data_IF_384166599542
#
_entry.id   IF_384166599542
#
_cell.length_a   1.000
_cell.length_b   1.000
_cell.length_c   1.000
_cell.angle_alpha   90.00
_cell.angle_beta   90.00
_cell.angle_gamma   90.00
#
_symmetry.space_group_name_H-M   'P 1'
#
loop_
_entity.id
_entity.type
_entity.pdbx_description
1 polymer ?
#
# COMPACT_ATOMS: atom_id res chain seq x y z
N UNK A 1 -4.11 11.88 -8.12
CA UNK A 1 -3.55 10.53 -7.14
C UNK A 1 -2.54 10.40 -6.32
N UNK A 2 -1.71 11.16 -6.46
CA UNK A 2 0.20 11.18 -5.08
C UNK A 2 -0.53 12.46 -4.44
N UNK A 3 -1.39 13.09 -4.31
CA UNK A 3 -1.42 14.56 -3.73
C UNK A 3 -2.57 13.79 -3.01
N UNK A 4 -4.04 13.11 -3.35
CA UNK A 4 -5.14 12.28 -2.74
C UNK A 4 -4.10 10.89 -1.56
N UNK A 5 -3.24 10.32 -2.22
CA UNK A 5 -2.42 9.94 -1.27
C UNK A 5 -1.92 10.45 -0.30
N UNK A 6 -1.46 11.86 -0.46
CA UNK A 6 -0.93 12.16 0.49
C UNK A 6 -1.77 12.75 1.24
N UNK A 7 -3.08 13.33 0.77
CA UNK A 7 -3.75 14.20 2.11
C UNK A 7 -4.61 12.75 2.99
N UNK A 8 -5.08 11.67 2.23
CA UNK A 8 -5.48 10.16 2.97
C UNK A 8 -4.60 10.43 3.87
N UNK A 9 -3.41 9.62 3.52
CA UNK A 9 -2.60 9.59 4.97
C UNK A 9 -2.20 10.63 5.72
N UNK A 10 -2.16 11.78 5.84
CA UNK A 10 -2.21 12.74 6.53
C UNK A 10 -3.47 12.64 7.39
N UNK A 11 -4.50 12.85 6.54
CA UNK A 11 -5.71 13.27 7.45
C UNK A 11 -5.85 12.11 8.56
N UNK A 12 -5.76 10.53 7.83
CA UNK A 12 -5.47 9.53 8.65
C UNK A 12 -4.04 9.26 9.31
N UNK A 13 -3.54 9.94 9.93
CA UNK A 13 -1.81 9.54 10.15
C UNK A 13 -1.54 8.75 11.31
N UNK A 14 -2.71 9.59 12.52
CA UNK A 14 -2.76 8.88 14.11
C UNK A 14 -2.47 7.03 13.60
N UNK A 15 -4.07 6.51 12.75
CA UNK A 15 -4.17 5.91 12.11
C UNK A 15 -3.00 4.56 11.64
N UNK A 16 -2.28 5.54 10.46
CA UNK A 16 -1.33 5.24 9.91
C UNK A 16 0.05 4.81 10.50
N UNK A 17 0.29 4.92 11.60
CA UNK A 17 1.48 4.94 12.02
C UNK A 17 1.28 4.71 13.48
N UNK A 18 0.18 4.21 13.63
CA UNK A 18 0.42 3.28 15.10
C UNK A 18 0.63 2.14 14.85
N UNK A 19 0.22 1.22 15.97
CA UNK A 19 1.17 0.09 16.11
C UNK A 19 0.33 -1.25 15.22
N UNK A 20 -0.44 -1.04 14.75
CA UNK A 20 -1.58 -1.99 14.08
C UNK A 20 -1.47 -1.71 12.14
N UNK A 21 -0.74 -0.09 12.28
CA UNK A 21 -0.27 0.44 10.77
C UNK A 21 -1.58 0.70 10.15
N UNK A 22 -2.59 0.73 10.09
CA UNK A 22 -3.78 0.43 8.84
C UNK A 22 -3.67 1.72 8.04
N UNK A 23 -2.99 1.35 6.93
CA UNK A 23 -2.85 2.77 6.40
C UNK A 23 -4.06 3.20 5.30
N UNK A 24 -4.57 3.72 5.51
CA UNK A 24 -6.26 3.86 4.89
C UNK A 24 -5.99 4.08 3.48
N UNK A 25 -4.65 5.31 3.24
CA UNK A 25 -3.82 5.46 2.13
C UNK A 25 -3.55 4.69 1.05
N UNK A 26 -3.42 3.55 1.43
CA UNK A 26 -2.73 2.33 1.00
C UNK A 26 -3.78 1.39 -0.17
N UNK A 27 -5.21 1.91 0.65
CA UNK A 27 -6.85 0.98 -0.16
C UNK A 27 -6.33 1.74 -1.81
N UNK A 28 -5.68 2.94 -2.08
CA UNK A 28 -5.50 2.94 -3.36
C UNK A 28 -4.94 2.72 -3.72
N UNK A 29 -3.90 1.49 -3.77
CA UNK A 29 -2.88 0.32 -4.23
C UNK A 29 -3.65 -0.17 -5.53
N UNK A 30 -4.99 -0.40 -4.66
CA UNK A 30 -6.20 -1.38 -5.73
C UNK A 30 -6.62 -0.44 -6.95
N UNK A 31 -5.88 0.61 -7.12
CA UNK A 31 -5.74 0.80 -8.83
C UNK A 31 -5.18 0.60 -9.58
N UNK A 32 -4.14 0.61 -9.25
CA UNK A 32 -3.30 -0.32 -10.11
C UNK A 32 -3.41 -1.85 -10.60
N UNK A 33 -4.31 -2.88 -10.54
CA UNK A 33 -5.27 -3.62 -11.61
C UNK A 33 -5.90 -3.33 -12.42
N UNK A 34 -6.39 -2.26 -12.20
CA UNK A 34 -7.01 -1.63 -13.05
C UNK A 34 -5.89 -0.73 -14.71
N UNK A 35 -5.42 -0.15 -13.86
CA UNK A 35 -4.16 0.23 -14.82
C UNK A 35 -3.33 0.44 -14.26
N UNK A 36 -1.79 -0.02 -14.24
CA UNK A 36 -0.86 0.36 -13.96
C UNK A 36 0.14 1.87 -14.16
N UNK A 37 -0.44 2.27 -14.86
CA UNK A 37 -0.18 4.14 -14.73
C UNK A 37 -0.37 4.74 -13.64
N UNK A 38 -1.01 3.97 -12.99
CA UNK A 38 -1.45 4.70 -11.44
C UNK A 38 -0.15 4.13 -10.41
N UNK A 39 1.04 3.38 -10.60
CA UNK A 39 1.49 3.00 -10.11
C UNK A 39 2.74 4.00 -9.66
N UNK A 40 3.02 4.80 -10.99
CA UNK A 40 4.56 5.87 -10.70
C UNK A 40 3.50 6.94 -9.85
N UNK A 41 1.86 7.43 -9.69
CA UNK A 41 1.54 8.44 -9.14
C UNK A 41 1.55 8.14 -7.65
N UNK A 42 1.23 6.53 -7.14
CA UNK A 42 1.20 6.15 -5.75
C UNK A 42 2.20 6.11 -5.69
N UNK A 43 3.76 5.77 -5.99
CA UNK A 43 5.13 5.73 -5.29
C UNK A 43 4.98 7.16 -4.91
N UNK A 44 4.77 8.35 -5.85
CA UNK A 44 5.43 9.51 -5.60
C UNK A 44 4.43 10.16 -3.82
N UNK A 45 3.01 9.58 -4.32
CA UNK A 45 2.12 9.79 -3.17
C UNK A 45 2.83 9.40 -1.69
N UNK A 46 3.31 7.69 -1.47
CA UNK A 46 3.87 7.38 -0.60
C UNK A 46 5.23 7.97 -0.41
N UNK A 47 5.81 8.45 -1.43
CA UNK A 47 7.37 9.31 -0.95
C UNK A 47 7.02 10.89 -0.45
N UNK A 48 6.14 11.41 -0.96
CA UNK A 48 5.49 12.94 -0.05
C UNK A 48 4.82 12.30 1.19
N UNK A 49 3.95 11.56 1.67
CA UNK A 49 3.64 11.26 2.65
C UNK A 49 4.52 10.71 3.74
N UNK A 50 5.86 10.16 3.12
CA UNK A 50 6.85 9.15 4.51
C UNK A 50 7.87 10.76 4.47
N UNK A 51 7.93 11.70 3.42
CA UNK A 51 8.47 13.18 4.41
C UNK A 51 7.62 14.09 5.44
N UNK A 52 6.26 13.49 6.05
CA UNK A 52 6.23 14.27 7.42
C UNK A 52 5.82 13.00 8.32
N UNK A 53 6.65 12.22 8.02
CA UNK A 53 6.73 10.40 8.96
C UNK A 53 7.70 10.65 9.95
N UNK A 54 6.87 10.15 11.09
CA UNK A 54 7.87 10.52 12.81
C UNK A 54 9.12 9.74 12.78
N UNK A 55 9.11 8.57 11.58
CA UNK A 55 9.99 7.79 11.66
C UNK A 55 11.14 8.44 10.73
N UNK A 56 11.04 9.38 10.01
CA UNK A 56 12.08 10.34 9.16
C UNK A 56 12.52 9.29 8.08
N UNK A 57 13.93 9.50 7.83
CA UNK A 57 14.43 8.57 6.50
C UNK A 57 14.35 7.00 6.62
N UNK A 58 14.12 6.57 7.54
CA UNK A 58 14.32 5.05 7.83
C UNK A 58 12.62 4.64 6.99
N UNK A 59 11.52 5.39 7.46
CA UNK A 59 10.17 5.48 6.67
C UNK A 59 10.31 5.87 5.05
N UNK A 60 11.25 6.62 4.90
CA UNK A 60 11.30 7.05 3.64
C UNK A 60 12.08 5.69 2.60
N UNK A 61 12.98 5.54 3.26
CA UNK A 61 13.71 3.73 2.31
C UNK A 61 13.01 2.89 2.39
N UNK A 62 12.24 1.88 4.06
CA UNK A 62 11.54 1.33 3.97
C UNK A 62 10.10 1.14 4.12
N UNK A 63 9.64 1.86 3.84
CA UNK A 63 7.99 2.58 3.71
C UNK A 63 7.90 3.02 2.23
N UNK A 64 8.67 3.52 1.28
CA UNK A 64 8.45 3.45 -0.50
C UNK A 64 8.79 2.21 -0.91
N UNK A 65 10.37 1.70 0.05
CA UNK A 65 10.91 0.43 -0.86
C UNK A 65 9.64 -0.79 -0.91
N UNK A 66 8.66 -0.99 0.52
CA UNK A 66 7.66 -1.58 0.38
C UNK A 66 6.77 -1.37 -0.62
N UNK A 67 6.25 0.08 -0.69
CA UNK A 67 5.51 0.03 -1.98
C UNK A 67 5.79 -0.05 -3.16
N UNK A 68 6.94 0.29 -3.34
CA UNK A 68 8.05 0.08 -4.93
C UNK A 68 7.72 -1.45 -4.93
N UNK A 69 8.79 -2.82 -4.27
CA UNK A 69 8.78 -4.02 -4.43
C UNK A 69 7.17 -4.62 -4.45
N UNK A 70 6.46 -4.14 -3.25
CA UNK A 70 5.14 -4.66 -3.58
C UNK A 70 4.53 -4.68 -4.58
N UNK A 71 3.90 -3.54 -4.88
CA UNK A 71 3.42 -2.91 -6.44
C UNK A 71 4.06 -3.50 -7.44
N UNK A 72 5.39 -3.23 -7.65
CA UNK A 72 6.46 -3.48 -8.98
C UNK A 72 5.87 -4.99 -9.24
N UNK A 73 6.53 -5.89 -8.16
CA UNK A 73 6.05 -6.94 -7.79
C UNK A 73 4.57 -7.94 -8.01
N UNK A 74 3.55 -6.90 -8.20
CA UNK A 74 2.20 -7.55 -7.91
C UNK A 74 2.03 -6.85 -9.71
N UNK A 75 2.51 -6.11 -10.23
CA UNK A 75 2.23 -5.81 -12.04
C UNK A 75 3.03 -6.55 -13.20
N UNK A 76 4.37 -7.33 -12.37
CA UNK A 76 4.68 -8.18 -13.30
C UNK A 76 3.89 -9.50 -12.96
N UNK A 77 3.32 -9.89 -11.77
CA UNK A 77 2.37 -11.08 -12.06
C UNK A 77 1.43 -10.99 -12.76
N UNK A 78 0.74 -9.32 -12.31
CA UNK A 78 -0.72 -9.37 -12.97
C UNK A 78 -0.64 -9.20 -14.64
N UNK A 79 0.46 -8.69 -15.27
CA UNK A 79 0.74 -9.08 -16.58
C UNK A 79 0.39 -10.58 -17.18
N UNK A 80 0.27 -11.57 -16.52
CA UNK A 80 0.27 -12.94 -17.15
C UNK A 80 -1.15 -13.41 -16.78
N UNK A 81 -1.67 -12.49 -15.57
CA UNK A 81 -3.26 -12.62 -15.38
C UNK A 81 -4.10 -11.28 -16.31
N UNK A 82 -5.40 -12.41 -16.52
CA UNK A 82 -6.21 -11.74 -16.99
C UNK A 82 -8.02 -11.41 -16.44
N UNK A 83 -7.90 -12.43 -15.34
CA UNK A 83 -9.23 -12.07 -14.35
C UNK A 83 -8.42 -10.92 -13.34
N UNK A 84 -9.48 -9.87 -13.34
CA UNK A 84 -9.38 -8.74 -12.85
C UNK A 84 -9.92 -8.88 -11.09
N UNK A 85 -10.09 -10.35 -11.15
CA UNK A 85 -10.39 -10.12 -9.50
C UNK A 85 -9.20 -11.03 -8.90
N UNK A 86 -8.52 -11.78 -9.37
CA UNK A 86 -6.97 -12.19 -9.24
C UNK A 86 -6.25 -11.64 -9.33
N UNK A 87 -6.11 -10.37 -10.01
CA UNK A 87 -5.08 -9.15 -10.23
C UNK A 87 -5.08 -8.48 -8.92
N UNK A 88 -6.45 -8.23 -8.11
CA UNK A 88 -6.56 -7.37 -7.23
C UNK A 88 -6.55 -7.92 -5.70
N UNK A 89 -6.82 -9.62 -5.74
CA UNK A 89 -5.91 -10.79 -4.47
C UNK A 89 -4.45 -10.90 -4.94
N UNK A 90 -3.67 -10.76 -5.88
CA UNK A 90 -2.41 -11.40 -5.94
C UNK A 90 -1.39 -9.37 -5.90
N UNK A 91 -2.15 -8.08 -5.71
CA UNK A 91 -2.04 -7.05 -5.49
C UNK A 91 -1.77 -7.48 -3.84
N UNK A 92 -2.77 -7.93 -3.15
CA UNK A 92 -3.33 -7.74 -2.13
C UNK A 92 -2.34 -8.57 -1.33
N UNK A 93 -1.96 -9.33 -1.65
CA UNK A 93 -0.96 -10.39 -1.29
C UNK A 93 0.64 -10.03 -1.48
N UNK A 94 0.73 -9.39 -2.68
CA UNK A 94 1.92 -8.79 -2.76
C UNK A 94 2.25 -7.72 -2.03
N UNK A 95 1.71 -6.67 -1.64
CA UNK A 95 1.73 -5.34 -0.54
C UNK A 95 1.52 -5.91 0.45
N UNK A 96 1.03 -6.87 1.21
CA UNK A 96 0.94 -7.39 2.52
C UNK A 96 2.31 -8.12 3.01
N UNK A 97 3.00 -9.01 1.84
CA UNK A 97 3.97 -9.42 1.69
C UNK A 97 5.63 -8.28 2.07
N UNK A 98 5.33 -7.51 0.99
CA UNK A 98 6.42 -6.50 1.00
C UNK A 98 6.09 -6.15 2.52
N UNK A 99 5.26 -6.14 3.50
CA UNK A 99 5.21 -5.39 4.53
C UNK A 99 6.44 -5.88 5.61
N UNK A 100 6.99 -6.84 5.14
CA UNK A 100 7.99 -7.15 5.79
C UNK A 100 9.08 -6.50 6.08
N UNK A 101 9.17 -5.41 5.07
CA UNK A 101 10.52 -4.50 5.61
C UNK A 101 10.08 -3.44 6.19
N UNK A 102 8.88 -2.87 6.55
CA UNK A 102 8.28 -2.18 7.72
C UNK A 102 8.18 -3.13 9.34
N UNK A 103 8.50 -4.33 9.30
CA UNK A 103 8.20 -4.79 10.11
C UNK A 103 9.64 -4.62 10.69
N UNK A 104 11.01 -4.73 9.74
CA UNK A 104 12.33 -5.12 10.19
C UNK A 104 12.59 -3.38 10.43
N UNK A 105 12.10 -2.61 9.83
CA UNK A 105 11.86 -1.00 10.39
C UNK A 105 11.71 -0.83 11.62
N UNK A 106 10.67 -1.41 11.92
CA UNK A 106 10.64 -1.47 13.75
C UNK A 106 11.40 -2.36 14.34
N UNK A 107 11.61 -3.10 14.10
CA UNK A 107 12.74 -4.03 14.43
C UNK A 107 13.90 -3.05 15.20
N UNK A 108 14.64 -1.97 14.15
CA UNK A 108 15.91 -1.54 14.25
C UNK A 108 15.46 -0.20 15.13
N UNK A 109 14.39 0.55 14.68
CA UNK A 109 13.76 1.95 15.52
C UNK A 109 13.30 1.54 17.14
N UNK A 110 12.48 0.55 17.16
CA UNK A 110 11.62 0.40 18.50
C UNK A 110 12.34 -0.75 19.30
N UNK A 111 13.25 -2.23 18.63
CA UNK A 111 13.31 -2.99 19.37
C UNK A 111 12.32 -4.34 19.25
N UNK A 112 10.96 -4.30 18.08
CA UNK A 112 9.81 -5.23 18.36
C UNK A 112 10.45 -6.52 17.46
N UNK A 113 9.73 -7.44 17.91
CA UNK A 113 10.01 -8.54 16.98
C UNK A 113 9.73 -8.89 16.35
N UNK A 114 10.16 -9.06 14.91
CA UNK A 114 9.84 -8.98 13.45
C UNK A 114 8.74 -9.67 12.75
N UNK A 115 8.51 -11.53 13.47
CA UNK A 115 7.57 -11.89 12.85
C UNK A 115 5.95 -11.36 13.45
N UNK A 116 6.19 -10.95 15.14
CA UNK A 116 5.08 -11.01 15.16
C UNK A 116 4.25 -9.60 15.08
N UNK A 117 5.67 -8.52 14.92
CA UNK A 117 5.02 -7.29 14.22
C UNK A 117 4.33 -7.16 12.49
N UNK A 118 5.39 -8.76 11.68
CA UNK A 118 5.37 -8.61 10.31
C UNK A 118 3.28 -8.85 10.41
N UNK A 119 3.16 -9.75 11.20
CA UNK A 119 2.07 -10.09 11.12
C UNK A 119 0.60 -9.38 11.47
N UNK A 120 1.18 -8.24 12.69
CA UNK A 120 0.29 -7.21 12.63
C UNK A 120 0.20 -6.53 11.75
N UNK A 121 1.27 -6.08 11.06
CA UNK A 121 1.48 -4.88 10.01
C UNK A 121 0.53 -5.45 8.54
N UNK A 122 0.84 -6.35 7.93
CA UNK A 122 -0.12 -7.42 7.19
C UNK A 122 -1.18 -7.45 7.19
N UNK A 123 -1.52 -8.00 8.84
CA UNK A 123 -3.13 -7.63 8.43
C UNK A 123 -3.91 -6.87 8.63
N UNK A 124 -2.97 -5.71 9.10
CA UNK A 124 -3.61 -4.09 8.81
C UNK A 124 -3.61 -3.74 7.40
N UNK A 125 -2.40 -4.46 6.52
CA UNK A 125 -2.06 -4.06 5.30
C UNK A 125 -3.53 -4.64 4.25
N UNK A 126 -3.63 -6.02 4.78
CA UNK A 126 -5.05 -6.65 3.73
C UNK A 126 -6.21 -6.23 4.17
N UNK A 127 -6.57 -5.54 5.57
CA UNK A 127 -7.64 -5.33 5.46
C UNK A 127 -7.81 -3.78 4.54
N UNK A 128 -6.80 -3.25 4.71
CA UNK A 128 -6.92 -1.79 3.63
C UNK A 128 -7.18 -2.51 2.18
N UNK A 129 -6.54 -3.38 1.67
CA UNK A 129 -6.15 -4.06 0.72
C UNK A 129 -8.06 -4.25 0.31
N UNK A 130 -8.64 -5.11 1.62
CA UNK A 130 -10.15 -5.24 0.89
C UNK A 130 -10.68 -4.50 0.68
N UNK A 131 -10.97 -3.32 2.13
CA UNK A 131 -11.64 -2.12 1.87
C UNK A 131 -11.34 -1.59 0.28
N UNK A 132 -10.35 -1.30 0.00
CA UNK A 132 -9.80 -0.75 -1.77
C UNK A 132 -10.26 -1.76 -2.66
N UNK A 133 -10.18 -3.13 -2.41
CA UNK A 133 -11.19 -3.95 -3.49
C UNK A 133 -12.55 -3.83 -3.66
N UNK A 134 -13.33 -3.63 -2.69
CA UNK A 134 -15.02 -3.46 -2.53
C UNK A 134 -15.02 -1.74 -3.00
N UNK A 135 -13.84 -0.77 -2.71
CA UNK A 135 -14.03 0.70 -3.04
C UNK A 135 -14.01 0.76 -4.45
N UNK A 136 -13.19 0.41 -5.34
CA UNK A 136 -13.02 0.24 -6.63
C UNK A 136 -13.55 0.11 -7.40
N UNK A 137 -14.47 -1.29 -7.09
CA UNK A 137 -15.13 -2.21 -7.71
C UNK A 137 -16.52 -1.18 -7.58
N UNK A 138 -16.44 -0.07 -6.62
CA UNK A 138 -17.89 0.67 -7.07
C UNK A 138 -17.62 1.46 -7.62
N UNK A 139 -15.93 2.39 -7.44
CA UNK A 139 -16.12 3.33 -8.26
C UNK A 139 -15.85 2.92 -10.16
N UNK A 140 -15.70 1.90 -10.30
CA UNK A 140 -15.22 1.50 -11.52
C UNK A 140 -16.66 1.00 -11.67
N UNK A 141 -17.78 0.96 -11.69
CA UNK A 141 -19.04 0.79 -11.71
C UNK A 141 -19.88 2.23 -12.77
N UNK A 142 -19.10 3.49 -11.81
CA UNK A 142 -19.15 4.79 -12.57
C UNK A 142 -18.14 5.36 -12.97
N UNK A 143 -17.33 4.73 -13.50
CA UNK A 143 -16.07 5.86 -14.02
C UNK A 143 -15.28 4.31 -14.01
N UNK A 144 -15.05 4.42 -15.62
CA UNK A 144 -13.73 3.38 -16.46
C UNK A 144 -12.77 3.43 -15.67
N UNK A 145 -11.79 3.19 -14.36
CA UNK A 145 -10.99 3.37 -14.23
C UNK A 145 -9.82 2.79 -15.19
N UNK A 146 -10.04 1.62 -15.96
CA UNK A 146 -8.96 1.13 -17.27
C UNK A 146 -8.73 2.59 -18.03
N UNK A 147 -9.17 3.55 -18.01
CA UNK A 147 -9.34 4.59 -19.38
C UNK A 147 -8.00 5.87 -18.66
N UNK A 148 -8.06 5.44 -17.41
CA UNK A 148 -7.38 7.00 -16.67
C UNK A 148 -5.82 6.75 -16.90
#
# INVERSE_FOLDING_TARGET
>A
MAVLFFVLNTVFSAISFGAIQVRIANIMYQFVPFNKKYYPSLVLGVILANTISPLGWLDMVFGVGTSIIGLGAAILINNFIKNLTIKQIVTAISVSLATILVAIELHIVSNLPILPTFATVALGQLISQILGIFITRILNKRINLADF
#
